data_IF_112554101047
#
_entry.id   IF_112554101047
#
_cell.length_a   1.000
_cell.length_b   1.000
_cell.length_c   1.000
_cell.angle_alpha   90.00
_cell.angle_beta   90.00
_cell.angle_gamma   90.00
#
_symmetry.space_group_name_H-M   'P 1'
#
loop_
_entity.id
_entity.type
_entity.pdbx_description
1 polymer ?
#
# COMPACT_ATOMS: atom_id res chain seq x y z
N UNK A 1 -7.58 -15.87 6.40
CA UNK A 1 -7.65 -14.70 6.65
C UNK A 1 -8.18 -13.53 5.64
N UNK A 2 -9.06 -13.20 5.59
CA UNK A 2 -9.43 -12.25 4.67
C UNK A 2 -8.99 -10.69 4.68
N UNK A 3 -8.26 -10.49 5.64
CA UNK A 3 -7.60 -9.02 6.32
C UNK A 3 -7.01 -9.46 6.70
N UNK A 4 -5.66 -8.78 6.19
CA UNK A 4 -4.16 -9.63 6.75
C UNK A 4 -3.14 -8.24 6.63
N UNK A 5 -2.57 -8.26 8.04
CA UNK A 5 -1.33 -6.91 7.72
C UNK A 5 -0.33 -7.15 7.05
N UNK A 6 -0.32 -6.13 6.29
CA UNK A 6 0.60 -6.29 5.42
C UNK A 6 1.67 -5.19 5.71
N UNK A 7 3.24 -5.52 5.74
CA UNK A 7 3.80 -4.56 6.05
C UNK A 7 5.04 -3.80 4.59
N UNK A 8 5.38 -3.13 4.51
CA UNK A 8 5.92 -2.98 3.10
C UNK A 8 7.79 -2.66 3.60
N UNK A 9 8.29 -3.28 3.26
CA UNK A 9 9.44 -3.43 3.83
C UNK A 9 10.40 -2.24 3.60
N UNK A 10 11.52 -1.88 4.81
CA UNK A 10 12.00 -0.19 4.74
C UNK A 10 12.65 0.43 3.64
N UNK A 11 13.22 -0.67 2.49
CA UNK A 11 14.00 -0.13 1.29
C UNK A 11 12.60 -0.42 0.37
N UNK A 12 11.78 -0.59 0.54
CA UNK A 12 10.63 -0.02 -0.67
C UNK A 12 9.88 1.08 -0.11
N UNK A 13 9.71 1.86 0.95
CA UNK A 13 9.10 3.07 0.86
C UNK A 13 9.50 3.91 0.08
N UNK A 14 8.06 4.81 0.06
CA UNK A 14 8.20 6.10 -1.40
C UNK A 14 8.12 5.07 -3.03
N UNK A 15 8.40 3.73 -3.19
CA UNK A 15 8.28 3.57 -3.89
C UNK A 15 7.13 2.34 -4.42
N UNK A 16 6.41 3.16 -4.69
CA UNK A 16 4.86 3.17 -4.85
C UNK A 16 4.33 3.18 -6.10
N UNK A 17 3.05 2.44 -6.68
CA UNK A 17 2.06 2.68 -7.81
C UNK A 17 1.99 3.94 -7.98
N UNK A 18 1.87 4.50 -6.72
CA UNK A 18 1.31 6.07 -7.03
C UNK A 18 2.00 6.81 -7.10
N UNK A 19 3.25 6.88 -6.55
CA UNK A 19 4.72 7.85 -6.90
C UNK A 19 5.15 7.61 -8.38
N UNK A 20 4.78 5.82 -9.26
CA UNK A 20 5.81 5.90 -10.17
C UNK A 20 4.83 6.58 -11.12
N UNK A 21 2.86 6.62 -11.07
CA UNK A 21 2.28 6.95 -12.08
C UNK A 21 1.88 8.87 -11.53
N UNK A 22 2.03 9.46 -10.39
CA UNK A 22 1.98 10.58 -10.11
C UNK A 22 0.12 11.18 -9.83
N UNK A 23 -0.11 11.72 -8.80
CA UNK A 23 -1.61 11.98 -8.04
C UNK A 23 -2.68 12.28 -9.35
N UNK A 24 -2.02 12.50 -10.35
CA UNK A 24 -3.68 12.91 -11.14
C UNK A 24 -3.76 11.37 -12.28
N UNK A 25 -2.77 10.55 -12.63
CA UNK A 25 -3.16 9.08 -12.67
C UNK A 25 -3.24 7.95 -12.01
N UNK A 26 -2.79 8.44 -10.86
CA UNK A 26 -3.43 7.48 -9.42
C UNK A 26 -4.79 7.70 -9.21
N UNK A 27 -4.93 8.96 -9.06
CA UNK A 27 -6.53 9.72 -8.71
C UNK A 27 -7.53 9.14 -10.10
N UNK A 28 -7.15 9.06 -10.89
CA UNK A 28 -8.02 8.22 -12.24
C UNK A 28 -8.06 6.83 -11.74
N UNK A 29 -7.03 6.00 -11.62
CA UNK A 29 -7.11 5.23 -11.71
C UNK A 29 -7.69 4.16 -10.38
N UNK A 30 -7.81 5.04 -9.17
CA UNK A 30 -8.33 4.89 -8.05
C UNK A 30 -10.29 4.94 -7.72
N UNK A 31 -10.18 5.99 -8.97
CA UNK A 31 -12.01 6.02 -9.58
C UNK A 31 -12.31 5.25 -9.78
N UNK A 32 -11.76 4.97 -10.85
CA UNK A 32 -12.00 3.96 -11.76
C UNK A 32 -12.19 2.50 -11.55
N UNK A 33 -11.56 2.17 -10.57
CA UNK A 33 -11.24 0.49 -9.54
C UNK A 33 -12.58 0.94 -8.92
N UNK A 34 -13.02 2.22 -8.10
CA UNK A 34 -14.32 1.79 -6.81
C UNK A 34 -15.70 1.86 -7.87
N UNK A 35 -15.52 2.62 -9.13
CA UNK A 35 -17.01 2.48 -9.77
C UNK A 35 -17.12 1.04 -10.08
N UNK A 36 -16.08 0.53 -10.60
CA UNK A 36 -15.56 -1.33 -11.37
C UNK A 36 -16.35 -2.44 -10.29
N UNK A 37 -15.96 -1.82 -8.47
CA UNK A 37 -16.05 -2.52 -7.82
C UNK A 37 -17.68 -2.54 -6.98
N UNK A 38 -18.29 -1.69 -7.83
CA UNK A 38 -19.31 -1.35 -6.92
C UNK A 38 -19.24 -0.02 -5.63
N UNK A 39 -18.42 0.56 -5.64
CA UNK A 39 -17.89 1.31 -4.54
C UNK A 39 -18.07 1.16 -3.19
N UNK A 40 -17.22 -0.31 -3.08
CA UNK A 40 -17.40 -0.80 -1.85
C UNK A 40 -16.62 -1.15 -1.51
N UNK A 41 -15.88 -1.61 -0.57
CA UNK A 41 -14.83 -2.10 0.36
C UNK A 41 -14.39 -3.38 -0.25
N UNK A 42 -13.25 -4.19 -0.94
CA UNK A 42 -13.10 -5.60 -1.48
C UNK A 42 -12.49 -6.20 -0.57
N UNK A 43 -12.92 -6.17 0.59
CA UNK A 43 -12.73 -6.63 2.20
C UNK A 43 -13.92 -6.89 3.00
N UNK A 44 -14.04 -6.00 3.39
CA UNK A 44 -15.54 -6.05 4.31
C UNK A 44 -17.05 -5.56 3.74
N UNK A 45 -16.89 -5.11 2.60
CA UNK A 45 -18.08 -4.70 1.72
C UNK A 45 -18.22 -3.20 2.13
N UNK A 46 -17.82 -2.58 3.11
CA UNK A 46 -18.12 -1.21 3.67
C UNK A 46 -17.87 -0.38 2.28
N UNK A 47 -19.02 1.12 2.41
CA UNK A 47 -18.96 2.11 1.08
C UNK A 47 -18.25 3.38 2.29
N UNK A 48 -17.82 3.25 3.27
CA UNK A 48 -17.16 4.14 3.83
C UNK A 48 -15.77 4.62 3.59
N UNK A 49 -15.30 6.11 3.05
CA UNK A 49 -13.86 6.17 2.59
C UNK A 49 -13.39 5.07 2.30
N UNK A 50 -13.54 5.20 1.47
CA UNK A 50 -12.75 3.99 0.36
C UNK A 50 -11.29 4.65 -0.20
N UNK A 51 -10.15 3.79 -0.59
CA UNK A 51 -8.79 4.02 -0.48
C UNK A 51 -8.80 3.11 -1.68
N UNK A 52 -7.38 3.52 -2.21
CA UNK A 52 -6.49 2.87 -3.25
C UNK A 52 -5.29 2.30 -2.28
N UNK A 53 -5.96 0.89 -2.73
CA UNK A 53 -4.33 -0.26 -1.62
C UNK A 53 -3.66 -0.86 -2.84
N UNK A 54 -2.01 -0.95 -2.69
CA UNK A 54 -1.16 -1.76 -3.62
C UNK A 54 -1.37 -2.71 -2.92
N UNK A 55 -1.70 -4.19 -3.43
CA UNK A 55 -1.14 -5.40 -3.10
C UNK A 55 -0.26 -5.71 -3.57
N UNK A 56 1.11 -6.00 -2.58
CA UNK A 56 2.15 -6.80 -3.46
C UNK A 56 2.87 -7.85 -2.45
N UNK A 57 3.26 -8.98 -3.55
CA UNK A 57 3.91 -9.91 -3.34
C UNK A 57 5.57 -9.63 -3.06
N UNK A 58 6.29 -10.33 -2.30
CA UNK A 58 7.89 -10.07 -2.16
C UNK A 58 8.17 -11.35 -1.93
N UNK A 59 9.24 -11.65 -3.22
CA UNK A 59 9.98 -12.71 -3.30
C UNK A 59 11.17 -12.60 -3.36
N UNK A 60 11.89 -13.84 -2.87
CA UNK A 60 13.44 -13.89 -3.13
C UNK A 60 13.50 -15.25 -3.78
N UNK A 61 14.18 -15.00 -4.75
CA UNK A 61 14.79 -16.46 -5.65
C UNK A 61 16.35 -15.48 -6.32
N UNK A 62 17.56 -16.75 -5.99
CA UNK A 62 18.54 -16.84 -6.17
C UNK A 62 19.27 -15.87 -5.97
N UNK A 63 19.19 -15.28 -4.88
CA UNK A 63 19.86 -13.94 -4.30
C UNK A 63 18.93 -12.86 -4.50
N UNK A 64 17.93 -12.28 -5.17
CA UNK A 64 17.49 -11.47 -6.28
C UNK A 64 15.98 -11.73 -4.93
N UNK A 65 15.86 -10.26 -4.55
CA UNK A 65 14.60 -9.87 -3.69
C UNK A 65 13.81 -8.92 -4.58
N UNK A 66 12.57 -9.29 -5.27
CA UNK A 66 11.47 -8.72 -5.97
C UNK A 66 10.33 -8.53 -5.63
N UNK A 67 9.79 -7.39 -5.13
CA UNK A 67 8.86 -6.79 -4.97
C UNK A 67 7.42 -6.50 -6.49
N UNK A 68 6.83 -7.77 -6.35
CA UNK A 68 5.79 -8.03 -7.26
C UNK A 68 4.21 -6.91 -7.04
N UNK A 69 3.91 -5.89 -8.06
CA UNK A 69 2.33 -5.34 -7.63
C UNK A 69 1.26 -6.44 -8.43
N UNK A 70 0.49 -7.14 -7.50
CA UNK A 70 -0.24 -8.29 -7.98
C UNK A 70 -1.62 -7.61 -8.03
N UNK A 71 -1.84 -6.66 -7.74
CA UNK A 71 -3.29 -5.44 -8.28
C UNK A 71 -2.72 -4.32 -6.94
N UNK A 72 -3.93 -3.42 -7.43
CA UNK A 72 -4.66 -2.40 -6.79
C UNK A 72 -6.22 -2.56 -6.13
N UNK A 73 -6.03 -3.06 -5.11
CA UNK A 73 -7.59 -2.91 -4.39
C UNK A 73 -8.42 -2.23 -3.83
N UNK A 74 -9.64 -1.13 -4.00
CA UNK A 74 -10.18 -0.71 -3.30
C UNK A 74 -10.65 -1.02 -1.82
N UNK A 75 -10.37 -0.31 -0.50
CA UNK A 75 -10.83 -0.60 0.45
C UNK A 75 -11.03 0.67 1.10
N UNK A 76 -11.97 0.06 2.73
CA UNK A 76 -12.29 1.38 3.26
C UNK A 76 -11.08 1.85 4.27
N UNK A 77 -11.61 2.96 5.12
CA UNK A 77 -9.58 3.08 5.36
C UNK A 77 -9.61 2.35 6.85
N UNK A 78 -10.62 1.67 7.44
CA UNK A 78 -10.17 0.59 8.75
C UNK A 78 -9.81 -0.49 7.90
N UNK A 79 -9.83 -1.00 7.11
CA UNK A 79 -9.25 -2.00 6.06
C UNK A 79 -7.53 -1.46 5.83
N UNK A 80 -8.09 -0.39 5.71
CA UNK A 80 -6.37 0.54 4.83
C UNK A 80 -5.67 0.45 6.32
N UNK A 81 -6.09 1.19 7.39
CA UNK A 81 -5.33 1.02 9.01
C UNK A 81 -4.31 -0.25 9.10
N UNK A 82 -5.53 -1.40 9.04
CA UNK A 82 -5.08 -2.63 9.61
C UNK A 82 -4.05 -2.76 8.34
N UNK A 83 -4.10 -2.84 7.54
CA UNK A 83 -3.01 -3.46 6.58
C UNK A 83 -2.03 -2.75 6.67
N UNK A 84 -1.87 -1.52 7.26
CA UNK A 84 -0.59 -0.92 7.78
C UNK A 84 -0.44 -0.38 9.38
N UNK A 85 -0.69 -1.80 9.82
CA UNK A 85 -1.05 -1.66 11.34
C UNK A 85 0.42 -1.56 12.16
N UNK A 86 1.14 -1.92 11.84
CA UNK A 86 3.10 -1.02 12.30
C UNK A 86 2.78 0.24 12.25
N UNK A 87 2.23 0.86 11.06
CA UNK A 87 2.07 2.83 11.03
C UNK A 87 0.74 3.24 11.88
N UNK A 88 -0.30 2.38 12.05
CA UNK A 88 -1.67 2.81 12.69
C UNK A 88 -0.75 2.61 14.40
N UNK A 89 -0.30 1.62 14.81
CA UNK A 89 0.38 1.69 16.15
C UNK A 89 1.53 2.82 16.49
N UNK A 90 2.53 3.25 15.43
CA UNK A 90 3.10 4.34 15.67
C UNK A 90 2.26 5.76 16.22
N UNK A 91 1.26 5.87 14.99
CA UNK A 91 0.54 6.90 15.40
C UNK A 91 -0.53 7.17 16.28
N UNK A 92 -1.09 5.66 17.30
CA UNK A 92 -1.42 5.45 18.62
C UNK A 92 -0.54 5.82 19.71
N UNK A 93 0.96 5.65 19.82
CA UNK A 93 1.94 5.77 20.61
C UNK A 93 2.05 7.45 20.68
N UNK A 94 2.13 7.83 19.14
CA UNK A 94 2.59 9.05 19.32
C UNK A 94 1.15 10.20 20.04
N UNK A 95 -0.29 9.52 20.49
CA UNK A 95 -1.09 10.30 20.42
C UNK A 95 -2.36 10.79 19.54
N UNK A 96 -1.14 10.97 17.90
CA UNK A 96 -2.37 11.19 16.95
C UNK A 96 -4.01 10.24 16.74
N UNK A 97 -3.62 8.94 16.83
CA UNK A 97 -4.80 8.18 17.26
C UNK A 97 -5.58 7.77 18.82
N UNK A 98 -6.60 8.12 18.73
CA UNK A 98 -7.40 7.48 20.13
C UNK A 98 -7.24 6.23 20.90
N UNK A 99 -7.39 5.57 21.60
CA UNK A 99 -8.19 4.08 22.39
C UNK A 99 -8.59 3.62 21.63
N UNK A 100 -9.71 4.75 21.36
CA UNK A 100 -10.99 4.40 21.17
C UNK A 100 -10.86 3.67 19.39
N UNK A 101 -10.35 4.53 18.75
CA UNK A 101 -9.88 4.50 17.59
C UNK A 101 -9.07 3.28 17.35
N UNK A 102 -7.98 3.02 18.27
CA UNK A 102 -7.24 1.78 17.89
C UNK A 102 -7.83 0.94 18.14
N UNK A 103 -8.90 0.61 18.89
CA UNK A 103 -9.38 -0.53 19.78
C UNK A 103 -10.32 -1.03 18.92
N UNK A 104 -11.06 -0.03 18.25
CA UNK A 104 -12.15 -0.27 17.32
C UNK A 104 -11.40 -0.91 15.91
N UNK A 105 -10.10 -0.38 15.83
CA UNK A 105 -9.45 -1.35 14.34
C UNK A 105 -9.29 -2.74 14.77
N UNK A 106 -8.59 -2.78 16.06
CA UNK A 106 -8.44 -4.13 16.76
C UNK A 106 -9.82 -5.37 16.58
N UNK A 107 -11.31 -4.88 16.87
CA UNK A 107 -12.47 -5.51 16.98
C UNK A 107 -12.76 -5.49 15.35
N UNK A 108 -12.52 -4.73 14.32
CA UNK A 108 -12.73 -4.43 12.58
C UNK A 108 -12.34 -5.72 12.22
N UNK A 109 -10.46 -6.21 12.59
CA UNK A 109 -9.70 -6.78 12.47
C UNK A 109 -10.62 -8.25 12.61
N UNK A 110 -11.00 -8.49 13.95
CA UNK A 110 -11.79 -9.68 14.43
C UNK A 110 -12.71 -10.27 14.08
N UNK A 111 -13.77 -9.51 13.71
CA UNK A 111 -14.71 -9.35 12.89
C UNK A 111 -14.99 -9.73 11.63
N UNK A 112 -13.87 -9.14 10.49
CA UNK A 112 -13.60 -9.80 9.53
C UNK A 112 -13.08 -10.90 9.11
N UNK A 113 -12.19 -11.54 10.25
CA UNK A 113 -11.39 -12.86 10.17
C UNK A 113 -12.08 -13.93 10.71
N UNK A 114 -13.52 -13.61 11.54
CA UNK A 114 -13.83 -14.35 12.41
C UNK A 114 -13.19 -15.14 13.65
N UNK A 115 -12.15 -14.18 14.02
CA UNK A 115 -10.95 -14.69 14.68
C UNK A 115 -10.93 -14.09 16.73
N UNK A 116 -10.17 -14.29 17.46
CA UNK A 116 -9.91 -13.97 18.84
C UNK A 116 -8.36 -13.06 18.82
N UNK A 117 -8.30 -12.44 19.90
CA UNK A 117 -7.62 -11.18 20.17
C UNK A 117 -6.39 -11.85 19.95
N UNK A 118 -6.26 -13.52 20.67
CA UNK A 118 -4.94 -13.74 20.64
C UNK A 118 -4.45 -13.81 18.95
N UNK A 119 -5.21 -14.60 18.64
CA UNK A 119 -4.74 -14.92 16.88
C UNK A 119 -4.54 -13.61 16.23
N UNK A 120 -4.95 -12.46 16.47
CA UNK A 120 -4.57 -10.80 15.84
C UNK A 120 -3.25 -10.83 16.45
N UNK A 121 -2.95 -11.21 17.81
CA UNK A 121 -1.90 -10.34 18.39
C UNK A 121 -0.79 -11.63 18.00
N UNK A 122 -0.79 -12.68 17.49
CA UNK A 122 0.03 -14.32 16.88
C UNK A 122 -0.09 -13.42 15.21
N UNK A 123 -0.97 -12.77 14.94
CA UNK A 123 -0.71 -12.46 13.06
C UNK A 123 0.25 -10.95 13.30
N UNK A 124 -0.14 -9.94 14.08
CA UNK A 124 0.48 -9.09 14.06
C UNK A 124 2.36 -9.00 13.94
N UNK A 125 2.48 -9.96 15.56
CA UNK A 125 3.80 -10.21 15.47
C UNK A 125 4.52 -11.24 14.46
N UNK A 126 3.86 -12.14 13.71
CA UNK A 126 4.49 -12.88 12.35
C UNK A 126 4.46 -11.83 11.41
N UNK A 127 3.70 -10.51 11.33
CA UNK A 127 3.95 -9.68 10.35
C UNK A 127 5.08 -9.08 10.83
N UNK A 128 5.35 -8.02 12.07
CA UNK A 128 6.61 -7.59 11.93
C UNK A 128 7.99 -8.72 11.70
N UNK A 129 8.06 -9.74 12.31
CA UNK A 129 9.16 -10.30 12.28
C UNK A 129 9.31 -10.55 10.49
N UNK A 130 8.27 -10.67 9.86
CA UNK A 130 8.41 -11.12 8.26
C UNK A 130 8.91 -9.45 7.76
N UNK A 131 8.61 -8.55 8.31
CA UNK A 131 8.84 -7.25 8.03
C UNK A 131 10.02 -6.83 8.18
N UNK A 132 10.56 -7.68 9.36
CA UNK A 132 12.12 -7.02 9.97
C UNK A 132 12.89 -7.87 9.26
N UNK A 133 13.01 -9.00 8.76
CA UNK A 133 13.25 -9.80 7.80
C UNK A 133 13.90 -9.17 6.77
N UNK A 134 12.68 -9.31 6.06
CA UNK A 134 12.95 -7.99 4.61
C UNK A 134 13.77 -7.00 4.10
N UNK A 135 12.79 -6.17 5.37
CA UNK A 135 14.01 -4.95 5.46
C UNK A 135 14.83 -5.02 5.60
N UNK A 136 15.91 -6.00 5.98
CA UNK A 136 17.49 -5.92 6.20
C UNK A 136 17.96 -6.32 4.74
N UNK A 137 17.31 -6.97 3.64
CA UNK A 137 17.51 -6.97 2.32
C UNK A 137 17.28 -5.43 1.91
N UNK A 138 18.58 -4.82 0.95
CA UNK A 138 18.41 -3.70 0.82
C UNK A 138 18.44 -3.36 -0.75
N UNK A 139 18.59 -4.19 -1.48
CA UNK A 139 18.54 -3.92 -3.04
C UNK A 139 16.93 -4.88 -3.03
N UNK A 140 15.85 -4.15 -4.06
CA UNK A 140 14.77 -4.73 -4.49
C UNK A 140 14.63 -4.56 -6.08
N UNK A 141 14.05 -5.10 -6.78
CA UNK A 141 13.56 -5.61 -8.15
C UNK A 141 12.20 -4.74 -7.68
N UNK A 142 11.14 -3.98 -8.71
CA UNK A 142 9.94 -3.70 -8.83
C UNK A 142 9.60 -4.22 -9.88
N UNK A 143 8.54 -5.31 -9.83
CA UNK A 143 7.64 -5.59 -11.23
C UNK A 143 6.78 -5.12 -10.95
N UNK A 144 5.94 -3.95 -11.91
CA UNK A 144 4.74 -3.37 -11.95
C UNK A 144 3.46 -4.40 -12.24
N UNK A 145 3.72 -5.53 -12.64
CA UNK A 145 2.80 -6.54 -13.63
C UNK A 145 1.91 -5.81 -14.07
N UNK A 146 0.57 -5.80 -14.14
CA UNK A 146 -0.30 -5.22 -15.28
C UNK A 146 0.13 -3.86 -15.44
N UNK A 147 0.39 -3.31 -14.74
CA UNK A 147 0.64 -1.53 -14.50
C UNK A 147 2.10 -1.05 -15.12
N UNK A 148 2.61 -1.82 -15.96
CA UNK A 148 3.93 -1.20 -16.24
C UNK A 148 4.07 -0.54 -17.33
N UNK A 149 3.15 -0.45 -18.08
CA UNK A 149 2.68 0.46 -19.55
C UNK A 149 2.61 1.87 -19.23
N UNK A 150 1.74 1.42 -18.06
CA UNK A 150 1.40 2.89 -17.42
C UNK A 150 2.27 3.64 -16.78
N UNK A 151 3.24 2.73 -16.08
CA UNK A 151 4.65 3.54 -14.78
C UNK A 151 5.56 4.18 -16.58
N UNK A 152 5.60 3.40 -17.43
CA UNK A 152 6.73 3.65 -18.53
C UNK A 152 5.99 4.88 -18.89
N UNK A 153 4.69 5.17 -19.43
CA UNK A 153 4.22 6.26 -20.19
C UNK A 153 4.19 7.56 -19.21
N UNK A 154 4.15 7.03 -17.86
CA UNK A 154 4.29 8.02 -16.71
C UNK A 154 6.05 8.90 -17.01
N UNK A 155 6.80 7.87 -16.71
CA UNK A 155 8.12 8.44 -16.40
C UNK A 155 8.53 8.73 -17.97
N UNK A 156 8.38 8.71 -18.85
CA UNK A 156 8.40 9.18 -19.98
C UNK A 156 8.01 10.70 -20.02
N UNK A 157 6.90 10.88 -20.29
CA UNK A 157 6.23 12.09 -19.69
C UNK A 157 6.80 13.39 -18.54
N UNK A 158 7.22 12.49 -17.55
CA UNK A 158 7.99 13.12 -16.52
C UNK A 158 9.73 13.57 -17.34
N UNK A 159 10.00 12.86 -17.86
CA UNK A 159 11.49 13.04 -18.57
C UNK A 159 11.27 14.15 -19.96
N UNK A 160 10.15 14.39 -20.49
CA UNK A 160 10.34 15.44 -21.19
C UNK A 160 9.94 16.53 -21.17
N UNK A 161 9.06 16.57 -19.55
CA UNK A 161 8.87 18.29 -18.58
C UNK A 161 10.01 18.50 -18.71
N UNK A 162 10.33 17.63 -17.68
CA UNK A 162 11.76 18.27 -17.09
C UNK A 162 12.96 18.78 -18.10
N UNK A 163 13.40 18.16 -19.59
CA UNK A 163 13.99 18.52 -20.41
C UNK A 163 13.42 19.85 -20.97
N UNK A 164 11.67 19.71 -21.19
CA UNK A 164 11.33 21.25 -21.60
C UNK A 164 11.76 22.33 -20.78
N UNK A 165 11.36 22.22 -19.07
CA UNK A 165 11.81 23.08 -18.37
C UNK A 165 13.35 23.42 -18.34
N UNK A 166 14.43 22.83 -18.58
CA UNK A 166 15.19 23.03 -18.48
C UNK A 166 15.81 23.80 -19.34
N UNK A 167 15.18 23.37 -20.53
CA UNK A 167 15.68 24.37 -22.13
C UNK A 167 15.23 25.73 -21.81
N UNK A 168 14.04 26.38 -20.97
CA UNK A 168 13.48 27.59 -20.66
C UNK A 168 14.41 28.21 -19.89
N UNK A 169 15.31 27.66 -18.61
CA UNK A 169 15.51 28.25 -17.37
C UNK A 169 17.34 28.72 -18.15
N UNK A 170 17.62 28.15 -19.51
CA UNK A 170 18.38 28.42 -20.03
C UNK A 170 18.43 29.57 -20.74
N UNK A 171 17.80 30.09 -21.40
CA UNK A 171 17.09 31.25 -22.00
C UNK A 171 16.59 32.78 -21.77
N UNK A 172 16.94 32.85 -20.01
CA UNK A 172 16.97 33.79 -19.81
C UNK A 172 18.24 34.25 -19.14
#
# INVERSE_FOLDING_TARGET
MKLRIQLVPKPLFERTLREALGKARWDKLRHRLAETNGARCGICGSTQRLHGHEVWAYQQKKGVATAVLLKVQIICIDCHDIRHFARTTKLFQAGIITPDRYGALRKHFRRVNGCRQREFDEHFIRALRTWARRSKQKKWKIDWGEFRDQVEVAKAARTKWAQSHARRSLTT
#
